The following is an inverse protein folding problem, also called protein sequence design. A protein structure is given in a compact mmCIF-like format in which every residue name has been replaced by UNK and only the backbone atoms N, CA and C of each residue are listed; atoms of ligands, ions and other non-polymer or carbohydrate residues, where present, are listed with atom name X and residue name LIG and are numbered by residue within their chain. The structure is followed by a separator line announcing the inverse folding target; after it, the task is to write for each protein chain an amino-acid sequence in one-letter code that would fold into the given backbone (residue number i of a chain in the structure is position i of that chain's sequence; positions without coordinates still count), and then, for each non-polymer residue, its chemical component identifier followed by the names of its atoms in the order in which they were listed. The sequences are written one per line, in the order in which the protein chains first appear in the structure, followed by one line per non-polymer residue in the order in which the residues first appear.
data_IF_285864967183
#
_entry.id   IF_285864967183
#
_cell.length_a   1.000
_cell.length_b   1.000
_cell.length_c   1.000
_cell.angle_alpha   90.00
_cell.angle_beta   90.00
_cell.angle_gamma   90.00
#
_symmetry.space_group_name_H-M   'P 1'
#
loop_
_entity.id
_entity.type
_entity.pdbx_description
1 polymer ?
#
# COMPACT_ATOMS: atom_id res chain seq x y z
N UNK A 1 -20.44 11.45 1.64
CA UNK A 1 -19.54 11.31 2.42
C UNK A 1 -19.04 12.52 2.04
N UNK A 2 -18.15 13.22 2.39
CA UNK A 2 -17.28 14.64 2.20
C UNK A 2 -15.65 13.47 2.45
N UNK A 3 -14.85 13.59 1.36
CA UNK A 3 -13.59 13.25 1.06
C UNK A 3 -12.78 13.83 2.17
N UNK A 4 -12.00 13.18 3.14
CA UNK A 4 -10.52 13.98 3.46
C UNK A 4 -9.81 14.09 2.89
N UNK A 5 -8.21 15.22 3.17
CA UNK A 5 -7.54 15.14 2.69
C UNK A 5 -6.94 14.30 2.94
N UNK A 6 -6.60 13.14 3.48
CA UNK A 6 -5.89 11.68 4.29
C UNK A 6 -6.59 10.96 2.81
N UNK A 7 -7.71 11.17 2.68
CA UNK A 7 -8.13 9.92 1.47
C UNK A 7 -7.84 9.99 0.22
N UNK A 8 -8.18 11.58 -0.19
CA UNK A 8 -7.36 12.09 -1.22
C UNK A 8 -6.24 11.99 -1.80
N UNK A 9 -5.05 12.29 -1.11
CA UNK A 9 -3.50 11.65 -1.20
C UNK A 9 -3.27 10.29 -1.09
N UNK A 10 -4.07 9.85 -0.05
CA UNK A 10 -3.81 8.39 0.11
C UNK A 10 -4.22 7.51 -1.22
N UNK A 11 -5.23 7.84 -1.69
CA UNK A 11 -6.39 7.33 -3.03
C UNK A 11 -5.53 7.89 -4.23
N UNK A 12 -5.22 8.80 -4.41
CA UNK A 12 -4.38 9.68 -5.31
C UNK A 12 -3.04 8.79 -5.70
N UNK A 13 -2.39 8.38 -4.20
CA UNK A 13 -1.53 7.82 -4.57
C UNK A 13 -1.21 6.41 -4.83
N UNK A 14 -2.69 5.17 -4.61
CA UNK A 14 -2.71 4.29 -5.34
C UNK A 14 -3.16 4.32 -6.84
N UNK A 15 -4.04 5.28 -7.26
CA UNK A 15 -4.40 5.83 -8.39
C UNK A 15 -3.05 5.78 -9.44
N UNK A 16 -2.34 7.07 -9.12
CA UNK A 16 -0.59 7.23 -9.38
C UNK A 16 -0.14 5.74 -9.41
N UNK A 17 0.10 4.99 -8.64
CA UNK A 17 1.10 3.56 -9.06
C UNK A 17 -0.24 2.84 -9.66
N UNK A 18 -1.23 2.58 -9.45
CA UNK A 18 -1.99 1.61 -10.88
C UNK A 18 -1.41 2.31 -11.84
N UNK A 19 -1.47 3.80 -12.39
CA UNK A 19 -1.06 4.67 -13.40
C UNK A 19 0.34 3.93 -14.51
N UNK A 20 1.33 3.85 -13.12
CA UNK A 20 2.66 3.40 -13.39
C UNK A 20 2.17 2.14 -14.22
N UNK A 21 1.81 0.79 -13.89
CA UNK A 21 1.37 -0.08 -14.60
C UNK A 21 0.47 -0.11 -16.28
N UNK A 22 -0.18 1.09 -16.26
CA UNK A 22 -0.82 0.99 -17.24
C UNK A 22 0.18 1.49 -18.28
N UNK A 23 1.06 2.87 -17.54
CA UNK A 23 2.00 3.19 -18.58
C UNK A 23 3.33 2.44 -19.41
N UNK A 24 3.67 1.55 -18.28
CA UNK A 24 4.42 0.41 -18.79
C UNK A 24 4.02 -0.96 -19.36
N UNK A 25 2.37 -0.65 -19.79
CA UNK A 25 1.90 -2.29 -19.97
C UNK A 25 2.50 -3.30 -20.97
N UNK A 26 3.16 -2.36 -21.95
CA UNK A 26 3.59 -3.19 -23.01
C UNK A 26 4.82 -3.80 -23.13
N UNK A 27 5.62 -2.98 -21.82
CA UNK A 27 6.46 -3.89 -21.14
C UNK A 27 6.50 -4.79 -20.17
N UNK A 28 5.66 -5.02 -19.53
CA UNK A 28 5.20 -6.18 -18.38
C UNK A 28 4.85 -7.08 -19.31
N UNK A 29 5.26 -8.28 -18.09
CA UNK A 29 5.19 -9.91 -18.67
C UNK A 29 3.33 -10.05 -19.15
N UNK A 30 3.08 -10.83 -19.61
CA UNK A 30 1.06 -11.64 -19.63
C UNK A 30 1.06 -12.26 -17.89
N UNK A 31 2.18 -13.25 -17.35
CA UNK A 31 2.24 -13.32 -15.97
C UNK A 31 3.02 -12.59 -14.91
N UNK A 32 2.34 -11.70 -14.42
CA UNK A 32 2.98 -10.90 -13.19
C UNK A 32 3.04 -11.81 -11.91
N UNK A 33 4.85 -11.82 -10.95
CA UNK A 33 4.95 -12.17 -9.86
C UNK A 33 3.99 -11.18 -8.91
N UNK A 34 3.41 -11.44 -8.16
CA UNK A 34 2.64 -10.36 -7.03
C UNK A 34 2.73 -11.30 -5.27
N UNK A 35 4.00 -12.45 -5.21
CA UNK A 35 4.18 -12.83 -3.77
C UNK A 35 5.33 -13.22 -4.07
N UNK A 36 6.34 -13.23 -3.34
CA UNK A 36 7.84 -13.51 -2.67
C UNK A 36 7.63 -14.42 -1.22
N UNK A 37 8.13 -15.41 -1.16
CA UNK A 37 8.81 -15.81 -0.54
C UNK A 37 9.91 -15.49 0.02
N UNK A 38 10.37 -15.84 1.61
CA UNK A 38 11.46 -15.37 2.76
C UNK A 38 12.42 -14.96 2.06
N UNK A 39 12.88 -15.93 1.03
CA UNK A 39 14.11 -15.84 -0.01
C UNK A 39 13.97 -14.30 -0.59
N UNK A 40 12.65 -14.03 -1.15
CA UNK A 40 12.34 -12.88 -2.04
C UNK A 40 12.45 -13.37 -3.62
N UNK A 41 12.33 -14.84 -3.77
CA UNK A 41 11.66 -15.94 -4.74
C UNK A 41 10.36 -15.64 -4.92
N UNK A 42 9.53 -15.38 -5.84
CA UNK A 42 8.69 -15.24 -6.81
C UNK A 42 7.89 -16.81 -6.92
N UNK A 43 6.72 -16.86 -5.91
CA UNK A 43 6.43 -17.80 -6.17
C UNK A 43 4.55 -17.93 -6.11
N UNK A 44 4.25 -17.08 -6.63
CA UNK A 44 2.31 -17.31 -7.04
C UNK A 44 2.58 -15.45 -8.26
N UNK A 45 1.96 -15.72 -8.99
CA UNK A 45 1.75 -15.52 -10.30
C UNK A 45 0.14 -14.87 -10.65
N UNK A 46 -0.19 -13.97 -11.32
CA UNK A 46 -1.37 -14.27 -12.13
C UNK A 46 -1.18 -13.25 -12.95
N UNK A 47 -2.54 -13.17 -14.04
CA UNK A 47 -2.49 -12.11 -15.22
C UNK A 47 -2.31 -10.82 -15.03
N UNK A 48 -1.47 -9.96 -16.22
CA UNK A 48 -1.58 -8.85 -16.12
C UNK A 48 -2.29 -8.23 -15.86
N UNK A 49 -3.42 -8.24 -15.78
CA UNK A 49 -4.49 -6.77 -15.44
C UNK A 49 -4.54 -7.04 -14.61
N UNK A 50 -4.60 -8.52 -13.73
CA UNK A 50 -4.66 -8.65 -12.39
C UNK A 50 -3.50 -8.14 -11.81
N UNK A 51 -2.22 -7.87 -11.93
CA UNK A 51 -1.05 -8.14 -11.35
C UNK A 51 -1.33 -6.24 -11.05
N UNK A 52 -1.63 -5.28 -12.34
CA UNK A 52 -1.44 -4.44 -12.66
C UNK A 52 -2.89 -3.08 -11.42
N UNK A 53 -3.80 -4.38 -10.94
CA UNK A 53 -4.99 -3.58 -10.75
C UNK A 53 -5.19 -4.40 -9.15
N UNK A 54 -5.08 -5.26 -8.70
CA UNK A 54 -5.51 -6.11 -7.68
C UNK A 54 -4.87 -5.13 -6.57
N UNK A 55 -3.48 -4.70 -6.18
CA UNK A 55 -3.19 -4.01 -5.02
C UNK A 55 -3.52 -2.48 -4.84
N UNK A 56 -3.87 -1.87 -5.78
CA UNK A 56 -4.35 -0.75 -5.67
C UNK A 56 -5.97 -0.89 -5.46
N UNK A 57 -6.53 -1.94 -5.97
CA UNK A 57 -7.80 -1.87 -5.36
C UNK A 57 -8.17 -2.05 -4.41
N UNK A 58 -7.26 -3.40 -3.69
CA UNK A 58 -7.35 -3.52 -2.14
C UNK A 58 -6.95 -2.14 -1.52
N UNK A 59 -6.19 -1.57 -1.91
CA UNK A 59 -6.02 0.20 -0.86
C UNK A 59 -7.01 0.70 -0.84
N UNK A 60 -8.08 0.87 -1.79
CA UNK A 60 -9.20 1.61 -1.92
C UNK A 60 -10.11 1.31 -1.14
N UNK A 61 -10.31 -0.39 -1.66
CA UNK A 61 -11.50 -1.02 -0.35
C UNK A 61 -11.01 -0.25 0.91
N UNK A 62 -9.73 -1.18 1.73
CA UNK A 62 -8.77 -0.43 2.77
C UNK A 62 -9.27 0.62 3.48
N UNK A 63 -8.93 1.42 2.39
CA UNK A 63 -9.20 3.22 3.21
C UNK A 63 -10.57 2.91 3.07
N UNK A 64 -11.14 2.39 2.59
CA UNK A 64 -12.90 2.81 2.64
C UNK A 64 -13.05 2.24 4.22
N UNK A 65 -12.55 0.93 3.64
CA UNK A 65 -12.79 0.11 5.09
C UNK A 65 -12.48 0.57 6.79
N UNK A 66 -11.46 1.35 6.25
CA UNK A 66 -10.89 2.23 7.96
C UNK A 66 -11.48 2.83 8.06
N UNK A 67 -11.96 4.01 6.91
CA UNK A 67 -13.20 5.01 7.29
C UNK A 67 -14.22 4.78 7.91
N UNK A 68 -14.77 3.26 7.67
CA UNK A 68 -16.17 3.05 8.12
C UNK A 68 -15.95 2.24 9.81
N UNK A 69 -14.55 1.69 9.81
CA UNK A 69 -14.30 1.56 11.27
C UNK A 69 -14.01 2.66 12.05
N UNK A 70 -13.63 3.83 11.86
CA UNK A 70 -13.35 5.44 12.18
C UNK A 70 -14.78 5.81 12.83
N UNK A 71 -15.64 5.67 12.20
CA UNK A 71 -17.09 6.27 12.36
C UNK A 71 -17.83 5.31 13.57
N UNK A 72 -17.13 4.24 13.79
CA UNK A 72 -18.02 3.30 14.55
C UNK A 72 -17.31 3.68 16.11
N UNK A 73 -16.28 4.24 15.94
CA UNK A 73 -15.28 4.34 17.26
C UNK A 73 -15.19 6.08 16.78
N UNK A 74 -15.96 6.85 16.96
CA UNK A 74 -15.58 8.01 16.95
C UNK A 74 -15.03 8.56 18.37
N UNK A 75 -14.43 7.98 19.07
CA UNK A 75 -14.15 8.32 20.40
C UNK A 75 -12.70 8.07 20.06
N UNK A 76 -11.90 7.66 18.71
CA UNK A 76 -10.37 7.78 18.07
C UNK A 76 -10.06 9.28 17.39
N UNK A 77 -8.37 9.49 17.97
CA UNK A 77 -7.75 10.41 18.12
C UNK A 77 -8.03 10.76 15.51
N UNK A 78 -8.59 11.96 15.34
CA UNK A 78 -7.90 11.96 14.25
C UNK A 78 -6.32 12.36 13.75
N UNK A 79 -5.86 12.28 14.69
CA UNK A 79 -4.07 12.51 13.68
C UNK A 79 -3.57 11.24 13.86
N UNK A 80 -4.13 10.43 14.65
CA UNK A 80 -3.77 8.29 14.77
C UNK A 80 -4.73 8.08 13.29
N UNK A 81 -5.92 8.25 13.37
CA UNK A 81 -7.04 7.94 12.06
C UNK A 81 -6.17 8.51 10.36
N UNK A 82 -5.80 9.80 9.97
CA UNK A 82 -4.95 10.26 9.40
C UNK A 82 -3.52 9.38 9.20
N UNK A 83 -3.18 8.92 10.26
CA UNK A 83 -1.78 8.86 9.82
C UNK A 83 -1.52 7.12 9.55
N UNK A 84 -2.36 6.54 9.60
CA UNK A 84 -3.11 5.09 9.21
C UNK A 84 -3.69 5.20 8.29
N UNK A 85 -4.31 6.35 7.57
CA UNK A 85 -4.60 6.25 6.52
C UNK A 85 -3.36 6.65 5.10
N UNK A 86 -2.56 7.44 5.66
CA UNK A 86 -1.48 7.98 4.65
C UNK A 86 -0.20 6.79 4.76
N UNK A 87 -0.11 5.78 5.75
CA UNK A 87 0.69 4.83 5.79
C UNK A 87 -0.09 3.73 4.96
N UNK A 88 -1.01 3.55 5.05
CA UNK A 88 -2.13 2.47 4.31
C UNK A 88 -1.95 2.80 2.87
N UNK A 89 -1.99 4.15 2.28
CA UNK A 89 -2.10 4.23 0.92
C UNK A 89 -0.47 4.47 0.53
N UNK A 90 0.22 4.71 1.37
CA UNK A 90 1.88 5.07 1.02
C UNK A 90 2.48 3.27 0.68
N UNK A 91 1.98 2.66 1.91
CA UNK A 91 2.35 1.38 2.07
C UNK A 91 2.03 0.21 0.54
N UNK A 92 0.37 0.42 0.49
CA UNK A 92 0.48 -0.21 -0.93
C UNK A 92 0.39 0.10 -2.28
N UNK A 93 0.62 1.54 -1.91
CA UNK A 93 1.30 2.07 -3.49
C UNK A 93 2.76 1.67 -3.57
N UNK A 94 3.69 1.89 -2.57
CA UNK A 94 5.21 1.96 -2.41
C UNK A 94 5.31 -0.17 -2.98
N UNK A 95 4.84 -1.14 -2.63
CA UNK A 95 4.27 -2.30 -2.59
C UNK A 95 4.45 -2.78 -3.48
N UNK A 96 3.05 -2.23 -4.46
CA UNK A 96 2.94 -2.25 -5.85
C UNK A 96 4.07 -1.51 -6.76
N UNK A 97 4.35 -0.60 -6.56
CA UNK A 97 5.48 0.07 -7.21
C UNK A 97 6.79 -1.02 -7.61
N UNK A 98 7.07 -1.88 -6.17
CA UNK A 98 7.88 -2.85 -6.57
C UNK A 98 7.88 -3.63 -6.95
N UNK A 99 6.75 -4.20 -6.77
CA UNK A 99 6.29 -5.62 -7.73
C UNK A 99 6.19 -4.76 -9.09
N UNK A 100 5.81 -3.41 -9.08
CA UNK A 100 5.78 -3.34 -11.38
C UNK A 100 6.93 -3.28 -11.20
N UNK A 101 8.74 -2.72 -10.69
CA UNK A 101 9.55 -2.36 -11.01
C UNK A 101 10.12 -3.88 -11.34
N UNK A 102 10.01 -5.04 -10.22
CA UNK A 102 10.32 -6.95 -10.23
C UNK A 102 9.81 -7.14 -12.01
N UNK A 103 8.62 -7.10 -11.81
CA UNK A 103 8.12 -7.41 -13.57
C UNK A 103 8.19 -6.39 -14.87
N UNK A 104 9.23 -5.61 -14.29
CA UNK A 104 10.43 -5.07 -15.30
C UNK A 104 11.43 -5.12 -15.85
N UNK A 105 11.61 -6.31 -15.23
CA UNK A 105 13.04 -6.87 -15.21
C UNK A 105 14.13 -6.22 -14.19
N UNK A 106 13.50 -5.38 -13.14
CA UNK A 106 14.85 -4.84 -12.39
C UNK A 106 15.22 -5.81 -11.66
N UNK A 107 16.73 -5.99 -11.21
CA UNK A 107 17.37 -7.16 -9.99
C UNK A 107 17.55 -6.40 -8.50
N UNK A 108 16.52 -6.28 -7.67
CA UNK A 108 16.84 -5.69 -6.13
C UNK A 108 16.43 -7.13 -5.37
N UNK A 109 16.77 -7.03 -4.08
CA UNK A 109 15.99 -7.97 -3.18
C UNK A 109 15.00 -7.28 -2.66
N UNK A 110 13.67 -8.18 -3.19
CA UNK A 110 12.55 -7.47 -2.41
C UNK A 110 12.22 -8.27 -0.86
N UNK A 111 13.02 -8.69 -0.16
CA UNK A 111 13.44 -8.88 0.84
C UNK A 111 13.31 -7.69 1.60
N UNK A 112 14.56 -6.84 1.14
CA UNK A 112 15.50 -6.13 1.41
C UNK A 112 14.43 -4.92 1.55
N UNK A 113 13.53 -5.11 0.14
CA UNK A 113 13.05 -3.27 -0.35
C UNK A 113 11.61 -3.24 0.38
N UNK A 114 11.34 -4.22 1.40
CA UNK A 114 10.09 -4.75 2.62
C UNK A 114 10.62 -4.29 3.78
N UNK A 115 12.08 -4.51 3.97
CA UNK A 115 12.36 -3.55 5.55
C UNK A 115 12.03 -2.52 5.83
N UNK A 116 11.72 -1.06 5.07
CA UNK A 116 11.35 0.30 5.41
C UNK A 116 9.84 -0.11 5.54
N UNK A 117 9.38 -1.08 5.16
CA UNK A 117 7.58 -1.08 5.79
C UNK A 117 7.22 -1.41 6.82
N UNK A 118 8.34 -2.42 7.47
CA UNK A 118 8.35 -2.95 8.78
C UNK A 118 8.77 -1.67 9.69
N UNK A 119 9.91 -1.51 9.76
CA UNK A 119 10.28 -0.04 10.02
C UNK A 119 9.29 1.28 10.43
N UNK A 120 8.50 1.66 9.31
CA UNK A 120 7.65 2.65 9.34
C UNK A 120 6.38 2.07 10.32
N UNK A 121 5.91 0.75 10.07
CA UNK A 121 4.88 0.34 10.79
C UNK A 121 4.95 0.06 12.74
N UNK A 122 6.38 -0.37 12.77
CA UNK A 122 6.50 0.23 14.20
C UNK A 122 6.81 1.66 14.58
N UNK A 123 7.21 2.27 13.78
CA UNK A 123 7.36 3.53 14.27
C UNK A 123 5.94 4.41 14.19
N UNK A 124 5.21 3.92 13.86
CA UNK A 124 4.05 4.12 13.41
C UNK A 124 3.07 3.72 14.62
N UNK A 125 3.21 2.60 15.24
CA UNK A 125 2.30 1.65 16.12
C UNK A 125 3.37 2.14 17.64
N UNK A 126 4.26 2.86 17.56
CA UNK A 126 4.91 2.59 18.64
C UNK A 126 4.35 4.23 19.27
N UNK A 127 4.77 5.12 18.18
CA UNK A 127 4.11 6.94 18.09
C UNK A 127 2.92 6.72 18.44
N UNK A 128 1.45 6.01 17.80
CA UNK A 128 0.41 5.73 18.55
C UNK A 128 -0.07 5.45 20.04
N UNK A 129 0.70 4.72 20.24
CA UNK A 129 0.60 4.08 21.68
C UNK A 129 1.39 5.39 22.88
N UNK A 130 2.39 5.72 22.22
CA UNK A 130 3.18 6.84 23.35
C UNK A 130 1.77 7.75 22.88
N UNK A 131 1.58 8.41 21.95
CA UNK A 131 0.50 9.42 21.87
C UNK A 131 -0.73 9.27 22.76
N UNK A 132 -1.15 8.28 22.44
CA UNK A 132 -2.57 7.96 23.30
C UNK A 132 -2.34 8.02 25.08
N UNK A 133 -0.84 7.80 25.31
CA UNK A 133 -0.57 8.07 27.00
C UNK A 133 -0.22 9.37 27.26
N UNK A 134 -0.54 10.27 26.44
CA UNK A 134 0.05 11.95 26.78
C UNK A 134 -1.58 12.55 26.37
N UNK A 135 -1.88 12.71 25.65
CA UNK A 135 -3.50 12.97 25.06
C UNK A 135 -4.59 12.90 26.34
#
# INVERSE_FOLDING_TARGET
MSLQRSDLIASGLLVAAALVGVVFWESLPAEMAIHFDAGGTPNSYVSKPVGVMLAPAIGLASIAFTRVAIRVDPASDPVIENAAIYFLGGVVSYVHLLVIAYNLDYQFSMTAAIGPVLVAAAALAAWAIYRDRIA
#
